data_IF_250731220407
#
_entry.id   IF_250731220407
#
_cell.length_a   1.000
_cell.length_b   1.000
_cell.length_c   1.000
_cell.angle_alpha   90.00
_cell.angle_beta   90.00
_cell.angle_gamma   90.00
#
_symmetry.space_group_name_H-M   'P 1'
#
loop_
_entity.id
_entity.type
_entity.pdbx_description
1 polymer ?
#
# COMPACT_ATOMS: atom_id res chain seq x y z
N UNK A 1 21.02 -29.29 -14.56
CA UNK A 1 19.84 -30.75 -14.57
C UNK A 1 18.98 -29.45 -13.84
N UNK A 2 17.98 -28.88 -14.67
CA UNK A 2 17.24 -28.02 -13.64
C UNK A 2 16.17 -28.62 -13.25
N UNK A 3 15.67 -28.00 -12.26
CA UNK A 3 15.01 -28.60 -11.03
C UNK A 3 13.50 -28.64 -11.85
N UNK A 4 12.97 -29.11 -12.23
CA UNK A 4 11.16 -29.65 -12.45
C UNK A 4 10.29 -28.73 -11.09
N UNK A 5 9.63 -27.93 -11.20
CA UNK A 5 8.80 -27.29 -10.72
C UNK A 5 7.49 -28.03 -10.22
N UNK A 6 7.55 -29.53 -9.60
CA UNK A 6 6.39 -30.11 -9.08
C UNK A 6 4.80 -29.05 -9.08
N UNK A 7 4.38 -29.18 -10.75
CA UNK A 7 2.50 -28.95 -10.67
C UNK A 7 1.70 -30.37 -9.70
N UNK A 8 1.66 -29.64 -8.37
CA UNK A 8 0.57 -30.42 -8.02
C UNK A 8 -0.93 -30.85 -8.49
N UNK A 9 -1.22 -32.05 -8.60
CA UNK A 9 -2.43 -32.73 -9.34
C UNK A 9 -3.90 -31.82 -9.05
N UNK A 10 -4.69 -32.01 -9.57
CA UNK A 10 -5.80 -31.26 -10.11
C UNK A 10 -7.25 -31.21 -9.01
N UNK A 11 -6.62 -32.30 -7.97
CA UNK A 11 -7.82 -32.63 -6.82
C UNK A 11 -8.35 -31.63 -5.96
N UNK A 12 -7.68 -30.46 -5.66
CA UNK A 12 -8.28 -29.87 -4.83
C UNK A 12 -8.98 -28.42 -5.54
N UNK A 13 -9.78 -28.32 -7.09
CA UNK A 13 -10.16 -27.45 -7.58
C UNK A 13 -12.12 -27.68 -7.45
N UNK A 14 -12.07 -29.46 -6.69
CA UNK A 14 -13.53 -29.73 -6.97
C UNK A 14 -14.03 -28.99 -5.83
N UNK A 15 -14.61 -28.19 -5.77
CA UNK A 15 -15.87 -27.33 -4.70
C UNK A 15 -16.35 -26.42 -5.37
N UNK A 16 -16.95 -26.05 -6.41
CA UNK A 16 -18.18 -25.36 -6.96
C UNK A 16 -18.75 -25.28 -5.85
N UNK A 17 -18.75 -24.41 -5.00
CA UNK A 17 -19.77 -23.98 -3.56
C UNK A 17 -20.96 -23.06 -4.72
N UNK A 18 -21.79 -23.16 -4.42
CA UNK A 18 -23.34 -22.15 -4.58
C UNK A 18 -22.47 -21.19 -5.24
N UNK A 19 -22.76 -20.56 -6.22
CA UNK A 19 -22.44 -18.77 -6.71
C UNK A 19 -22.58 -18.11 -5.51
N UNK A 20 -21.92 -17.71 -4.63
CA UNK A 20 -22.20 -16.52 -3.74
C UNK A 20 -21.86 -15.02 -4.45
N UNK A 21 -23.12 -14.43 -4.45
CA UNK A 21 -23.12 -13.08 -5.17
C UNK A 21 -21.67 -12.08 -4.76
N UNK A 22 -20.80 -11.46 -5.69
CA UNK A 22 -19.76 -10.92 -5.50
C UNK A 22 -20.36 -9.38 -4.92
N UNK A 23 -19.36 -9.43 -3.95
CA UNK A 23 -19.83 -8.27 -2.76
C UNK A 23 -18.61 -7.38 -3.67
N UNK A 24 -18.84 -5.88 -3.07
CA UNK A 24 -17.80 -4.72 -3.66
C UNK A 24 -18.54 -3.56 -2.30
N UNK A 25 -17.06 -3.26 -1.40
CA UNK A 25 -17.27 -2.53 -0.68
C UNK A 25 -15.85 -2.01 -0.73
N UNK A 26 -16.28 -0.07 -0.12
CA UNK A 26 -15.08 0.71 -0.21
C UNK A 26 -15.29 1.69 0.95
N UNK A 27 -13.81 2.18 1.52
CA UNK A 27 -13.85 3.12 2.73
C UNK A 27 -12.61 4.11 2.13
N UNK A 28 -12.53 5.08 2.90
CA UNK A 28 -11.86 6.04 2.76
C UNK A 28 -11.20 6.41 4.05
N UNK A 29 -9.95 6.43 4.46
CA UNK A 29 -9.00 6.62 5.38
C UNK A 29 -8.20 8.30 4.83
N UNK A 30 -8.52 9.33 6.44
CA UNK A 30 -8.04 10.08 5.87
C UNK A 30 -6.25 10.59 6.95
N UNK A 31 -5.15 10.82 6.27
CA UNK A 31 -3.98 10.48 6.92
C UNK A 31 -3.90 12.10 6.98
N UNK A 32 -3.00 12.78 8.30
CA UNK A 32 -2.76 13.89 8.67
C UNK A 32 -1.20 13.92 9.25
N UNK A 33 -0.29 13.73 8.34
CA UNK A 33 0.99 13.59 8.36
C UNK A 33 1.64 14.99 8.69
N UNK A 34 2.45 15.58 9.14
CA UNK A 34 3.35 16.80 9.43
C UNK A 34 4.16 16.49 8.93
N UNK A 35 4.83 15.85 9.44
CA UNK A 35 6.26 15.89 8.82
C UNK A 35 6.32 15.70 7.07
N UNK A 36 7.51 16.48 6.50
CA UNK A 36 7.82 16.24 5.11
C UNK A 36 7.41 14.64 4.79
N UNK A 37 8.07 13.29 5.56
CA UNK A 37 8.23 12.60 4.81
C UNK A 37 8.06 11.64 6.10
N UNK A 38 7.15 10.52 6.23
CA UNK A 38 6.85 9.55 7.06
C UNK A 38 6.12 8.91 6.82
N UNK A 39 6.36 7.22 7.60
CA UNK A 39 5.48 6.14 7.07
C UNK A 39 4.40 6.22 8.72
N UNK A 40 3.20 5.48 8.09
CA UNK A 40 2.38 5.51 9.25
C UNK A 40 2.07 3.66 8.83
N UNK A 41 2.16 3.04 9.87
CA UNK A 41 1.09 1.86 9.86
C UNK A 41 -0.51 1.90 9.78
N UNK A 42 -1.15 1.44 8.59
CA UNK A 42 -2.35 1.20 8.59
C UNK A 42 -2.99 -0.01 8.49
N UNK A 43 -2.64 -0.90 9.09
CA UNK A 43 -2.94 -2.33 8.75
C UNK A 43 -4.10 -2.89 9.49
N UNK A 44 -3.95 -2.41 10.87
CA UNK A 44 -5.14 -2.48 11.92
C UNK A 44 -6.82 -1.56 10.94
N UNK A 45 -6.19 -0.59 10.54
CA UNK A 45 -7.86 0.56 9.98
C UNK A 45 -7.86 -0.11 8.62
N UNK A 46 -7.08 -1.03 7.67
CA UNK A 46 -7.62 -1.92 6.85
C UNK A 46 -7.84 -3.36 7.12
N UNK A 47 -7.57 -3.54 8.22
CA UNK A 47 -8.55 -4.78 8.82
C UNK A 47 -9.61 -4.88 9.58
N UNK A 48 -9.93 -3.65 10.02
CA UNK A 48 -11.53 -2.67 10.65
C UNK A 48 -12.45 -2.90 9.11
N UNK A 49 -11.65 -1.73 8.21
CA UNK A 49 -12.68 -2.07 6.90
C UNK A 49 -13.02 -3.40 6.38
N UNK A 50 -11.99 -4.62 6.25
CA UNK A 50 -12.26 -5.44 5.91
C UNK A 50 -13.07 -5.97 6.57
N UNK A 51 -13.25 -6.57 8.21
CA UNK A 51 -14.43 -6.78 9.41
C UNK A 51 -15.67 -5.79 8.61
N UNK A 52 -15.76 -4.90 8.58
CA UNK A 52 -17.06 -3.57 7.87
C UNK A 52 -17.48 -4.40 7.07
N UNK A 53 -16.79 -4.80 5.78
CA UNK A 53 -17.27 -5.43 4.72
C UNK A 53 -17.51 -6.84 4.89
N UNK A 54 -17.63 -7.25 5.65
CA UNK A 54 -18.54 -9.11 5.38
C UNK A 54 -17.87 -10.17 4.67
N UNK A 55 -16.90 -9.44 3.86
CA UNK A 55 -16.23 -10.43 2.63
C UNK A 55 -14.87 -11.20 3.37
N UNK A 56 -15.19 -12.40 3.00
CA UNK A 56 -14.16 -13.51 3.75
C UNK A 56 -13.40 -14.21 2.57
N UNK A 57 -13.35 -13.91 1.17
CA UNK A 57 -12.76 -14.21 0.05
C UNK A 57 -12.51 -13.57 -0.98
N UNK A 58 -11.33 -13.12 -1.15
CA UNK A 58 -11.53 -11.80 -2.34
C UNK A 58 -9.91 -10.98 -2.24
N UNK A 59 -9.99 -9.95 -2.96
CA UNK A 59 -9.07 -8.83 -2.71
C UNK A 59 -9.08 -7.31 -2.13
N UNK A 60 -8.26 -7.26 -1.70
CA UNK A 60 -8.14 -5.53 -0.82
C UNK A 60 -7.56 -5.00 -1.36
N UNK A 61 -7.87 -3.61 -2.36
CA UNK A 61 -6.84 -2.95 -2.99
C UNK A 61 -6.59 -1.70 -1.86
N UNK A 62 -5.56 -1.60 -1.44
CA UNK A 62 -4.89 -0.26 -0.79
C UNK A 62 -4.42 0.89 -1.97
N UNK A 63 -5.07 1.82 -1.98
CA UNK A 63 -4.63 2.77 -2.66
C UNK A 63 -4.32 4.24 -2.76
N UNK A 64 -3.08 4.39 -2.44
CA UNK A 64 -2.95 6.32 -1.86
C UNK A 64 -3.42 7.32 -3.20
N UNK A 65 -4.40 7.76 -2.82
CA UNK A 65 -5.52 8.83 -3.45
C UNK A 65 -4.37 10.71 -3.61
N UNK A 66 -3.42 10.32 -4.00
CA UNK A 66 -2.69 11.46 -3.93
C UNK A 66 -1.14 11.57 -4.18
N UNK A 67 -0.66 11.99 -5.84
CA UNK A 67 0.21 12.14 -6.13
C UNK A 67 1.67 12.27 -5.57
N UNK A 68 1.79 12.72 -4.08
CA UNK A 68 2.88 12.40 -3.47
C UNK A 68 3.15 11.75 -2.44
N UNK A 69 2.37 10.60 -2.59
CA UNK A 69 2.17 9.81 -0.91
C UNK A 69 1.71 8.04 -1.80
N UNK A 70 2.14 7.44 -0.77
CA UNK A 70 2.47 5.45 -1.63
C UNK A 70 1.82 5.06 -0.50
N UNK A 71 1.46 4.00 -0.42
CA UNK A 71 0.86 2.57 -0.51
C UNK A 71 1.64 1.47 -0.41
N UNK A 72 2.50 0.94 0.65
CA UNK A 72 3.31 0.20 0.51
C UNK A 72 3.55 -1.13 1.84
N UNK A 73 4.14 -2.45 1.77
CA UNK A 73 3.80 -3.66 2.28
C UNK A 73 5.32 -3.69 2.66
N UNK A 74 5.77 -3.62 3.95
CA UNK A 74 6.68 -4.21 4.28
C UNK A 74 6.79 -4.83 6.13
N UNK A 75 8.11 -4.89 6.61
CA UNK A 75 8.05 -5.12 8.36
C UNK A 75 8.33 -3.78 8.82
N UNK A 76 7.48 -3.78 10.04
CA UNK A 76 7.19 -2.66 11.28
C UNK A 76 8.78 -2.80 11.85
N UNK A 77 9.49 -2.16 11.53
CA UNK A 77 11.26 -1.81 12.00
C UNK A 77 11.87 -0.64 12.06
N UNK A 78 11.80 -0.10 13.09
CA UNK A 78 12.37 1.43 13.28
C UNK A 78 13.52 1.94 12.62
N UNK A 79 14.82 0.77 12.26
CA UNK A 79 15.95 0.64 11.97
C UNK A 79 15.44 0.66 10.09
N UNK A 80 15.09 -0.30 9.85
CA UNK A 80 14.34 -0.93 8.47
C UNK A 80 13.06 1.46 8.07
N UNK A 81 12.84 1.15 8.47
CA UNK A 81 12.11 2.75 7.84
C UNK A 81 12.80 3.98 8.48
N UNK A 82 14.23 4.01 9.38
CA UNK A 82 15.27 4.98 9.33
C UNK A 82 15.92 5.16 7.65
N UNK A 83 16.35 3.59 7.49
CA UNK A 83 17.32 3.14 6.28
C UNK A 83 15.92 3.52 4.92
N UNK A 84 15.02 3.44 4.53
CA UNK A 84 14.71 3.71 3.78
C UNK A 84 14.11 5.32 3.44
N UNK A 85 13.96 5.92 4.87
CA UNK A 85 13.98 7.65 4.61
C UNK A 85 15.27 8.33 4.12
N UNK A 86 16.43 7.28 4.56
CA UNK A 86 17.90 7.70 4.00
C UNK A 86 18.35 7.14 2.39
N UNK A 87 17.76 6.54 2.25
CA UNK A 87 18.07 5.79 0.80
C UNK A 87 16.74 6.62 -0.02
N UNK A 88 15.87 7.06 0.55
CA UNK A 88 14.86 7.84 -0.36
C UNK A 88 15.39 9.09 -0.85
N UNK A 89 16.17 9.72 0.09
CA UNK A 89 16.67 10.67 0.06
C UNK A 89 18.43 10.94 -0.48
N UNK A 90 18.67 9.69 -1.10
CA UNK A 90 20.08 9.45 -1.42
C UNK A 90 19.34 9.78 -3.16
N UNK A 91 18.26 8.63 -3.48
CA UNK A 91 17.76 8.62 -4.53
C UNK A 91 16.89 9.76 -5.35
N UNK A 92 16.38 10.94 -4.53
CA UNK A 92 15.72 11.79 -4.42
C UNK A 92 15.48 12.74 -3.58
N UNK A 93 16.61 13.26 -3.27
CA UNK A 93 16.98 14.20 -2.60
C UNK A 93 16.04 15.25 -2.57
N UNK A 94 15.28 16.09 -1.38
CA UNK A 94 14.82 16.89 -1.28
C UNK A 94 15.57 18.52 -1.39
N UNK A 95 16.88 18.92 -1.38
CA UNK A 95 17.91 19.96 -1.82
C UNK A 95 18.42 19.15 -2.94
N UNK A 96 18.97 20.41 -3.44
CA UNK A 96 18.24 21.54 -3.72
C UNK A 96 17.08 21.95 -4.65
N UNK A 97 15.98 22.46 -4.29
CA UNK A 97 14.89 22.49 -5.10
C UNK A 97 15.07 22.85 -6.30
N UNK A 98 15.94 23.67 -7.19
CA UNK A 98 16.48 23.68 -8.47
C UNK A 98 16.64 22.63 -9.05
N UNK A 99 17.02 21.05 -8.81
CA UNK A 99 17.10 20.13 -9.01
C UNK A 99 16.00 19.77 -9.93
N UNK A 100 15.05 20.39 -9.29
CA UNK A 100 13.62 19.27 -10.30
C UNK A 100 13.18 20.34 -11.22
N UNK A 101 12.87 20.35 -12.17
CA UNK A 101 11.88 21.24 -13.30
C UNK A 101 10.59 21.46 -12.79
N UNK A 102 9.95 20.40 -12.27
CA UNK A 102 8.89 20.51 -11.71
C UNK A 102 8.77 22.02 -10.75
N UNK A 103 9.68 21.98 -9.85
CA UNK A 103 9.32 23.16 -8.69
C UNK A 103 9.67 24.34 -9.24
N UNK A 104 9.65 24.34 -11.11
CA UNK A 104 10.09 25.94 -11.42
C UNK A 104 8.32 26.44 -12.01
N UNK A 105 7.22 25.75 -11.81
CA UNK A 105 5.73 26.08 -11.20
C UNK A 105 5.65 26.55 -9.75
N UNK A 106 6.49 26.76 -9.31
CA UNK A 106 6.31 27.30 -8.01
C UNK A 106 5.80 26.39 -6.69
N UNK A 107 6.42 25.32 -6.84
CA UNK A 107 6.24 24.20 -5.87
C UNK A 107 7.46 23.73 -5.36
N UNK A 108 7.93 23.35 -4.16
CA UNK A 108 8.57 22.85 -4.08
C UNK A 108 8.67 20.76 -3.40
N UNK A 109 8.28 20.50 -4.19
CA UNK A 109 7.50 18.45 -4.13
C UNK A 109 8.41 17.94 -5.11
N UNK A 110 9.28 17.95 -6.30
CA UNK A 110 9.49 17.27 -7.32
C UNK A 110 10.22 16.53 -6.79
N UNK A 111 10.87 16.44 -5.77
CA UNK A 111 10.99 14.64 -4.96
C UNK A 111 10.38 14.20 -4.49
N UNK A 112 9.10 14.83 -3.85
CA UNK A 112 7.70 14.13 -3.25
C UNK A 112 7.26 12.77 -4.22
N UNK A 113 6.75 13.37 -5.25
CA UNK A 113 6.73 12.92 -6.61
C UNK A 113 7.48 11.45 -7.45
N UNK A 114 8.83 11.29 -7.11
CA UNK A 114 9.88 10.86 -7.35
C UNK A 114 10.12 9.78 -6.39
N UNK A 115 10.12 10.04 -5.25
CA UNK A 115 9.76 8.97 -4.29
C UNK A 115 8.55 8.45 -4.33
N UNK A 116 7.65 8.85 -4.64
CA UNK A 116 5.77 8.10 -4.91
C UNK A 116 5.74 7.40 -5.90
N UNK A 117 6.71 7.56 -6.97
CA UNK A 117 7.06 6.68 -8.17
C UNK A 117 7.70 5.61 -7.96
N UNK A 118 8.61 5.49 -6.98
CA UNK A 118 9.68 4.37 -6.86
C UNK A 118 8.84 3.55 -5.49
N UNK A 119 8.19 4.36 -4.93
CA UNK A 119 7.49 3.16 -3.24
C UNK A 119 5.78 3.02 -3.86
N UNK A 120 5.58 3.30 -5.44
CA UNK A 120 4.41 2.13 -5.83
C UNK A 120 2.77 3.32 -5.26
N UNK A 121 1.81 3.10 -6.03
CA UNK A 121 0.56 3.67 -5.49
C UNK A 121 0.16 2.64 -4.30
N UNK A 122 -0.03 1.86 -5.11
CA UNK A 122 -1.47 1.01 -4.20
C UNK A 122 -0.08 -0.62 -3.87
N UNK A 123 -1.42 -1.23 -3.04
CA UNK A 123 -1.30 -2.58 -2.76
C UNK A 123 -2.23 -3.44 -3.16
N UNK A 124 -2.15 -4.91 -3.09
CA UNK A 124 -3.41 -5.91 -3.27
C UNK A 124 -2.88 -6.86 -2.82
N UNK A 125 -3.68 -7.30 -1.41
CA UNK A 125 -3.61 -8.41 -0.71
C UNK A 125 -4.83 -9.21 -1.05
N UNK A 126 -4.66 -10.21 -0.91
CA UNK A 126 -5.42 -11.25 -0.91
C UNK A 126 -6.21 -11.35 0.35
N UNK A 127 -7.71 -11.93 0.48
CA UNK A 127 -8.76 -11.96 1.39
C UNK A 127 -9.03 -13.27 1.35
N UNK A 128 -8.72 -14.27 2.77
CA UNK A 128 -8.70 -15.43 3.13
C UNK A 128 -9.23 -15.73 4.30
N UNK A 129 -10.31 -16.36 4.37
CA UNK A 129 -11.17 -16.80 5.78
C UNK A 129 -11.95 -15.44 6.18
N UNK A 130 -11.76 -14.29 5.89
CA UNK A 130 -12.04 -13.04 6.56
C UNK A 130 -10.84 -12.28 7.03
N UNK A 131 -9.78 -13.20 6.51
CA UNK A 131 -8.29 -12.07 6.74
C UNK A 131 -7.66 -11.90 5.92
N UNK A 132 -6.52 -10.73 5.82
CA UNK A 132 -5.86 -10.01 5.27
C UNK A 132 -4.70 -11.40 5.18
N UNK A 133 -4.14 -11.72 3.90
CA UNK A 133 -3.64 -12.87 3.59
C UNK A 133 -1.68 -12.97 3.87
N UNK A 134 -1.41 -12.09 4.76
CA UNK A 134 0.06 -11.38 4.69
C UNK A 134 0.98 -12.88 4.96
N UNK A 135 2.21 -12.61 4.79
CA UNK A 135 3.18 -13.04 5.17
C UNK A 135 3.83 -12.79 6.87
N UNK A 136 4.15 -13.35 7.26
CA UNK A 136 4.90 -12.92 8.58
C UNK A 136 5.27 -11.84 9.26
N UNK A 137 5.94 -11.01 8.52
CA UNK A 137 6.22 -10.01 8.83
C UNK A 137 5.37 -8.44 8.11
N UNK A 138 4.49 -8.99 7.41
CA UNK A 138 4.14 -7.94 6.18
C UNK A 138 3.24 -7.13 7.02
N UNK A 139 3.11 -5.67 6.73
CA UNK A 139 2.74 -4.96 7.15
C UNK A 139 2.15 -3.75 6.12
N UNK A 140 1.07 -3.36 5.70
CA UNK A 140 0.42 -1.89 4.82
C UNK A 140 0.96 -0.80 5.62
N UNK A 141 1.67 0.09 5.38
CA UNK A 141 1.91 1.10 5.72
C UNK A 141 1.92 2.34 4.34
N UNK A 142 1.36 2.98 4.98
CA UNK A 142 1.24 4.51 4.52
C UNK A 142 2.50 5.41 4.40
N UNK A 143 3.09 5.60 2.97
CA UNK A 143 4.01 6.76 2.71
C UNK A 143 3.68 8.36 2.40
N UNK A 144 4.03 8.78 3.42
CA UNK A 144 4.08 10.66 3.61
C UNK A 144 5.42 11.36 2.69
N UNK A 145 5.28 12.00 1.51
CA UNK A 145 6.63 12.44 1.10
C UNK A 145 6.79 14.16 0.62
N UNK A 146 5.48 14.85 1.11
CA UNK A 146 5.48 16.06 0.94
C UNK A 146 4.75 16.94 2.41
N UNK A 147 3.61 16.24 3.32
CA UNK A 147 3.39 16.35 4.49
C UNK A 147 2.66 17.60 4.08
N UNK A 148 2.20 18.40 4.97
CA UNK A 148 1.23 19.80 4.46
C UNK A 148 -0.30 19.23 4.49
N UNK A 149 -0.45 18.24 4.14
CA UNK A 149 -2.23 19.03 3.45
C UNK A 149 -2.67 16.98 3.63
N UNK A 150 -3.83 17.10 4.44
CA UNK A 150 -4.66 16.12 4.54
C UNK A 150 -4.93 15.16 3.28
N UNK A 151 -4.42 13.86 3.26
CA UNK A 151 -4.71 13.14 2.25
C UNK A 151 -5.57 11.77 2.43
N UNK A 152 -6.18 11.22 1.40
CA UNK A 152 -6.59 9.66 1.79
C UNK A 152 -6.09 8.81 1.06
N UNK A 153 -6.56 7.46 1.79
CA UNK A 153 -6.54 6.27 1.57
C UNK A 153 -7.98 5.57 0.70
N UNK A 154 -8.10 5.25 -0.43
CA UNK A 154 -8.76 4.62 -0.69
C UNK A 154 -8.62 2.91 -0.36
N UNK A 155 -9.90 1.97 0.33
CA UNK A 155 -9.36 0.79 0.60
C UNK A 155 -10.57 0.08 -0.19
N UNK A 156 -10.25 -0.46 -1.20
CA UNK A 156 -11.36 -1.11 -2.40
C UNK A 156 -11.54 -2.86 -1.80
N UNK A 157 -12.43 -3.70 -1.52
CA UNK A 157 -12.67 -4.66 -1.46
C UNK A 157 -14.01 -5.57 -2.34
N UNK A 158 -12.88 -6.40 -2.85
CA UNK A 158 -13.67 -7.18 -3.89
C UNK A 158 -14.06 -8.50 -3.64
N UNK A 159 -14.94 -9.28 -3.42
CA UNK A 159 -14.87 -11.10 -3.00
C UNK A 159 -16.22 -11.13 -2.39
N UNK A 160 -16.23 -12.56 -1.65
CA UNK A 160 -18.00 -12.96 -1.32
C UNK A 160 -17.69 -13.13 0.27
#
# INVERSE_FOLDING_TARGET
MPSRAAILPDAAYRNLKTATAMKSFHKELWMDVPERMGFVNITRDVEAALAESGIREGLCLVNAMHITASVFINDDEPGLHSDYKRWLEELAPHAPLSRYRHNLTGEDNGDAHHKRQIMGREVVVAVTGGQLHFGTWEQIFYGEFDGRRRKRILVKIIGE
#
